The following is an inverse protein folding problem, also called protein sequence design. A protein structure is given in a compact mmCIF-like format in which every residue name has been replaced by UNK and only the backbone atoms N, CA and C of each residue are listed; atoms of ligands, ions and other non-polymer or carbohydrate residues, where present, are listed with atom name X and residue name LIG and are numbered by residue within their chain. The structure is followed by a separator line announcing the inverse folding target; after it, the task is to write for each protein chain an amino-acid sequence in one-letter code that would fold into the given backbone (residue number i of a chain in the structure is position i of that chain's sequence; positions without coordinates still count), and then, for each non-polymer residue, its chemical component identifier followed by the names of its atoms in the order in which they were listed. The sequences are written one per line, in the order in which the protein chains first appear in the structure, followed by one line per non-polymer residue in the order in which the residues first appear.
data_IF_954816824189
#
_entry.id   IF_954816824189
#
_cell.length_a   1.000
_cell.length_b   1.000
_cell.length_c   1.000
_cell.angle_alpha   90.00
_cell.angle_beta   90.00
_cell.angle_gamma   90.00
#
_symmetry.space_group_name_H-M   'P 1'
#
loop_
_entity.id
_entity.type
_entity.pdbx_description
1 polymer ?
#
# COMPACT_ATOMS: atom_id res chain seq x y z
N UNK A 1 -11.31 -9.14 22.17
CA UNK A 1 -10.73 -9.96 21.23
C UNK A 1 -9.32 -9.92 21.59
N UNK A 2 -8.35 -10.91 21.46
CA UNK A 2 -6.81 -10.68 21.59
C UNK A 2 -6.52 -9.46 20.74
N UNK A 3 -5.44 -8.41 21.00
CA UNK A 3 -4.74 -7.75 20.06
C UNK A 3 -3.92 -8.22 19.53
N UNK A 4 -4.02 -8.97 18.39
CA UNK A 4 -2.69 -9.51 17.55
C UNK A 4 -2.00 -9.12 16.88
N UNK A 5 -1.75 -7.57 17.42
CA UNK A 5 -0.72 -6.76 16.80
C UNK A 5 -0.12 -5.87 17.87
N UNK A 6 -0.52 -6.49 18.81
CA UNK A 6 0.17 -6.00 20.29
C UNK A 6 1.65 -5.61 20.94
N UNK A 7 2.18 -4.69 20.77
CA UNK A 7 3.60 -4.55 20.66
C UNK A 7 4.39 -4.16 19.57
N UNK A 8 3.54 -4.18 18.17
CA UNK A 8 4.17 -4.16 17.08
C UNK A 8 4.25 -2.95 16.57
N UNK A 9 5.25 -2.42 16.06
CA UNK A 9 5.45 -1.08 14.88
C UNK A 9 4.96 -1.10 13.55
N UNK A 10 3.93 -0.02 12.98
CA UNK A 10 3.74 0.02 11.65
C UNK A 10 3.74 0.74 11.04
N UNK A 11 4.20 0.68 9.59
CA UNK A 11 4.47 1.90 9.15
C UNK A 11 3.44 1.66 7.75
N UNK A 12 2.64 2.80 7.51
CA UNK A 12 1.47 2.80 6.23
C UNK A 12 2.00 4.19 5.73
N UNK A 13 2.17 3.93 4.28
CA UNK A 13 2.86 5.24 3.34
C UNK A 13 1.33 5.38 2.46
N UNK A 14 1.07 6.83 2.09
CA UNK A 14 -0.27 7.39 2.03
C UNK A 14 -1.50 7.03 2.86
N UNK A 15 -1.07 6.99 4.23
CA UNK A 15 -2.01 7.05 5.54
C UNK A 15 -2.89 8.42 5.63
N UNK A 16 -3.22 9.40 4.95
CA UNK A 16 -3.62 10.56 5.41
C UNK A 16 -5.38 10.01 4.98
N UNK A 17 -5.92 9.52 4.36
CA UNK A 17 -7.13 9.13 4.00
C UNK A 17 -6.69 7.82 2.99
N UNK A 18 -8.30 7.41 2.71
CA UNK A 18 -8.84 6.12 1.90
C UNK A 18 -8.47 4.83 2.30
N UNK A 19 -7.80 4.22 1.63
CA UNK A 19 -6.94 2.81 1.87
C UNK A 19 -6.17 2.91 3.11
N UNK A 20 -5.07 3.99 3.52
CA UNK A 20 -4.51 4.21 4.14
C UNK A 20 -4.48 4.31 5.28
N UNK A 21 -5.44 5.50 5.50
CA UNK A 21 -6.14 5.51 6.65
C UNK A 21 -6.81 4.64 7.60
N UNK A 22 -7.78 3.69 6.83
CA UNK A 22 -8.94 2.61 6.71
C UNK A 22 -7.84 1.50 7.44
N UNK A 23 -6.71 1.22 6.68
CA UNK A 23 -5.46 0.64 7.14
C UNK A 23 -4.47 0.44 8.23
N UNK A 24 -4.59 1.89 8.72
CA UNK A 24 -4.07 2.48 10.03
C UNK A 24 -4.83 2.53 11.11
N UNK A 25 -6.33 2.36 11.04
CA UNK A 25 -7.39 2.33 11.63
C UNK A 25 -7.38 0.91 12.17
N UNK A 26 -7.54 0.01 11.43
CA UNK A 26 -7.30 -1.61 11.78
C UNK A 26 -6.58 -2.06 12.33
N UNK A 27 -5.19 -1.67 11.63
CA UNK A 27 -3.46 -2.41 12.46
C UNK A 27 -3.79 -1.49 14.27
N UNK A 28 -4.50 -0.62 14.31
CA UNK A 28 -4.29 0.00 15.62
C UNK A 28 -5.54 -0.55 16.38
N UNK A 29 -6.45 -0.95 15.94
CA UNK A 29 -7.73 -1.62 16.38
C UNK A 29 -7.12 -3.04 16.99
N UNK A 30 -5.95 -3.37 16.67
CA UNK A 30 -5.08 -4.86 16.89
C UNK A 30 -4.37 -4.68 17.58
N UNK A 31 -3.88 -3.18 18.34
CA UNK A 31 -2.59 -2.64 19.16
C UNK A 31 -1.54 -2.92 18.92
N UNK A 32 -1.24 -2.58 17.19
CA UNK A 32 -0.14 -1.95 16.40
C UNK A 32 -0.45 -0.73 17.17
N UNK A 33 1.18 -0.18 16.94
CA UNK A 33 1.33 1.29 17.27
C UNK A 33 1.92 1.72 15.30
N UNK A 34 1.13 2.97 14.98
CA UNK A 34 1.09 3.13 13.74
C UNK A 34 1.53 3.88 13.42
N UNK A 35 2.92 4.39 12.58
CA UNK A 35 3.18 5.62 12.43
C UNK A 35 2.70 5.73 10.13
N UNK A 36 1.61 6.64 10.23
CA UNK A 36 1.19 7.16 9.12
C UNK A 36 2.36 8.26 8.37
N UNK A 37 2.42 7.95 7.07
CA UNK A 37 2.88 8.98 6.21
C UNK A 37 2.50 9.16 5.38
N UNK A 38 2.61 10.53 4.90
CA UNK A 38 1.81 11.00 3.68
C UNK A 38 2.91 12.54 3.47
N UNK A 39 2.57 12.99 2.41
CA UNK A 39 3.37 14.19 1.80
C UNK A 39 2.87 15.36 2.52
N UNK A 40 3.75 16.34 3.07
CA UNK A 40 3.59 17.57 3.73
C UNK A 40 2.17 18.12 3.61
N UNK A 41 1.63 18.28 1.92
CA UNK A 41 0.68 18.79 1.43
C UNK A 41 -0.64 18.29 2.15
N UNK A 42 -0.43 17.25 2.74
CA UNK A 42 -1.35 16.40 3.19
C UNK A 42 -1.78 16.27 4.87
N UNK A 43 -0.42 17.09 5.37
CA UNK A 43 0.14 16.72 6.85
C UNK A 43 -1.05 17.10 8.16
N UNK A 44 -2.32 18.30 7.56
CA UNK A 44 -3.50 18.47 8.49
C UNK A 44 -4.57 17.44 8.50
N UNK A 45 -4.72 16.41 7.46
CA UNK A 45 -5.62 15.39 7.25
C UNK A 45 -4.89 14.33 7.68
N UNK A 46 -3.51 14.39 7.75
CA UNK A 46 -2.74 12.81 8.25
C UNK A 46 -2.45 12.79 9.91
N UNK A 47 -2.48 14.35 10.41
CA UNK A 47 -2.96 14.20 11.94
C UNK A 47 -3.97 14.06 12.27
N UNK A 48 -5.36 14.58 11.47
CA UNK A 48 -6.40 13.91 11.83
C UNK A 48 -6.56 12.17 12.24
N UNK A 49 -6.17 11.85 10.94
CA UNK A 49 -5.78 10.28 11.05
C UNK A 49 -5.61 9.63 12.69
N UNK A 50 -4.19 10.44 12.54
CA UNK A 50 -3.77 9.61 13.22
C UNK A 50 -3.78 9.87 15.18
N UNK A 51 -4.66 11.34 15.59
CA UNK A 51 -4.94 11.57 16.38
C UNK A 51 -6.28 10.34 16.69
N UNK A 52 -6.81 9.97 15.76
CA UNK A 52 -7.89 8.98 16.10
C UNK A 52 -7.69 7.44 16.42
N UNK A 53 -6.18 7.33 15.89
CA UNK A 53 -5.93 5.50 16.45
C UNK A 53 -4.66 6.14 17.68
N UNK A 54 -4.03 7.18 17.92
CA UNK A 54 -3.29 7.62 18.89
C UNK A 54 -1.62 6.88 18.62
N UNK A 55 -1.65 6.98 17.15
CA UNK A 55 -0.73 6.81 16.33
C UNK A 55 0.25 8.16 15.61
N UNK A 56 1.57 8.04 15.51
CA UNK A 56 2.51 9.21 14.75
C UNK A 56 2.10 9.37 13.23
N UNK A 57 2.06 10.76 12.77
CA UNK A 57 2.44 11.15 11.61
C UNK A 57 4.25 11.59 11.69
N UNK A 58 4.43 11.04 10.10
CA UNK A 58 5.56 11.10 9.62
C UNK A 58 5.27 12.27 7.90
N UNK A 59 5.34 13.44 7.94
CA UNK A 59 5.15 14.03 6.75
C UNK A 59 5.93 14.31 5.82
N UNK A 60 5.93 13.38 4.52
CA UNK A 60 7.26 13.45 4.05
C UNK A 60 6.74 13.06 2.35
N UNK A 61 7.37 13.61 1.69
CA UNK A 61 7.72 12.97 0.30
C UNK A 61 8.46 11.51 -0.16
N UNK A 62 7.92 10.42 -0.38
CA UNK A 62 8.70 8.86 -0.29
C UNK A 62 9.42 9.09 -2.12
N UNK A 63 9.33 10.20 -2.35
CA UNK A 63 10.19 10.64 -3.94
C UNK A 63 11.63 11.30 -3.39
N UNK A 64 11.42 12.02 -2.17
CA UNK A 64 12.76 12.52 -1.93
C UNK A 64 13.77 11.45 -1.93
N UNK A 65 15.31 11.73 -2.43
CA UNK A 65 16.24 10.74 -2.25
C UNK A 65 16.62 10.47 -1.04
N UNK A 66 16.49 11.37 0.11
CA UNK A 66 16.62 10.85 1.64
C UNK A 66 15.81 10.46 2.09
N UNK A 67 14.38 9.95 1.77
CA UNK A 67 13.60 9.68 2.64
C UNK A 67 13.33 7.96 2.84
N UNK A 68 14.08 6.97 2.27
CA UNK A 68 14.52 5.93 2.51
C UNK A 68 15.56 5.73 3.97
N UNK A 69 16.43 6.69 3.90
CA UNK A 69 17.17 6.77 5.11
C UNK A 69 17.14 7.12 6.07
N UNK A 70 15.88 8.58 5.56
CA UNK A 70 15.13 9.31 6.61
C UNK A 70 13.92 8.60 7.48
N UNK A 71 13.72 7.60 6.68
CA UNK A 71 12.61 6.59 7.59
C UNK A 71 12.77 5.47 8.03
N UNK A 72 14.56 5.14 7.64
CA UNK A 72 15.44 4.02 8.36
C UNK A 72 15.59 4.78 10.07
N UNK A 73 15.88 5.58 9.68
CA UNK A 73 16.79 6.41 11.11
C UNK A 73 15.35 6.83 12.41
N UNK A 74 14.18 7.40 11.83
CA UNK A 74 13.17 7.67 12.26
C UNK A 74 12.90 6.24 12.91
N UNK A 75 12.46 5.03 12.65
CA UNK A 75 11.92 3.82 13.19
C UNK A 75 13.11 2.96 13.57
N UNK A 76 14.66 3.22 13.74
CA UNK A 76 15.90 2.90 14.47
C UNK A 76 15.63 3.39 15.69
N UNK A 77 15.31 4.85 15.83
CA UNK A 77 15.69 5.58 16.87
C UNK A 77 14.41 5.44 18.03
N UNK A 78 13.46 5.66 17.24
CA UNK A 78 11.94 6.20 17.56
C UNK A 78 11.72 4.89 18.63
N UNK A 79 11.50 3.78 17.88
CA UNK A 79 11.11 2.34 17.72
C UNK A 79 11.80 1.52 18.07
N UNK A 80 13.35 1.55 17.53
CA UNK A 80 14.35 -0.27 17.90
C UNK A 80 13.91 -1.11 16.43
N UNK A 81 13.12 -0.19 15.01
CA UNK A 81 12.77 -0.91 13.97
C UNK A 81 11.54 -1.10 13.73
N UNK A 82 10.82 -1.50 12.74
CA UNK A 82 9.90 -2.11 11.96
C UNK A 82 9.17 -3.35 12.02
N UNK A 83 8.28 -3.65 12.36
CA UNK A 83 7.41 -4.93 12.22
C UNK A 83 6.69 -5.23 10.87
N UNK A 84 5.74 -4.11 10.52
CA UNK A 84 4.89 -4.26 9.64
C UNK A 84 5.35 -2.72 8.89
N UNK A 85 5.54 -3.06 7.10
CA UNK A 85 5.34 -2.10 6.20
C UNK A 85 4.13 -2.29 5.45
N UNK A 86 3.38 -1.14 4.88
CA UNK A 86 2.42 -1.37 3.90
C UNK A 86 2.54 -0.33 2.88
N UNK A 87 3.08 -0.20 1.91
CA UNK A 87 3.44 0.63 0.55
C UNK A 87 1.75 0.92 0.07
N UNK A 88 1.36 1.63 0.58
CA UNK A 88 -0.27 2.17 -0.04
C UNK A 88 0.03 3.03 -0.91
N UNK A 89 0.60 4.19 -0.74
CA UNK A 89 1.42 5.11 -0.95
C UNK A 89 1.30 5.48 -2.78
N UNK A 90 0.51 5.82 -3.66
CA UNK A 90 0.17 6.05 -5.12
C UNK A 90 -1.01 6.92 -5.79
N UNK A 91 -0.52 6.80 -7.14
CA UNK A 91 -0.92 7.83 -7.26
C UNK A 91 -1.31 7.22 -9.17
N UNK A 92 -2.60 8.11 -9.76
CA UNK A 92 -2.64 7.80 -11.25
C UNK A 92 -2.42 8.91 -11.66
N UNK A 93 -1.68 8.96 -12.96
CA UNK A 93 -1.66 9.91 -14.04
C UNK A 93 -2.09 9.33 -15.70
N UNK A 94 -3.56 9.32 -15.76
CA UNK A 94 -4.49 8.65 -16.75
C UNK A 94 -4.57 9.07 -18.31
N UNK A 95 -3.45 8.35 -19.63
CA UNK A 95 -3.79 8.93 -20.61
C UNK A 95 -3.52 7.44 -21.22
N UNK A 96 -4.00 7.62 -22.69
CA UNK A 96 -3.64 6.59 -23.62
C UNK A 96 -1.83 6.04 -23.99
N UNK A 97 -1.39 5.66 -24.38
CA UNK A 97 -0.11 5.42 -24.50
C UNK A 97 0.35 6.23 -25.43
N UNK A 98 -0.46 6.71 -26.80
CA UNK A 98 -0.09 7.47 -27.63
C UNK A 98 0.19 9.07 -27.24
N UNK A 99 -1.13 9.61 -26.27
CA UNK A 99 -0.92 10.73 -25.61
C UNK A 99 -0.46 10.94 -24.00
N UNK A 100 0.66 10.06 -23.73
CA UNK A 100 1.48 9.71 -22.52
C UNK A 100 2.67 10.84 -22.39
N UNK A 101 2.61 11.69 -21.61
CA UNK A 101 4.12 12.63 -21.77
C UNK A 101 4.31 11.57 -20.80
N UNK A 102 6.19 11.94 -21.10
CA UNK A 102 7.08 11.29 -20.23
C UNK A 102 7.49 12.17 -18.78
N UNK A 103 7.16 13.24 -18.60
CA UNK A 103 7.00 13.33 -17.35
C UNK A 103 6.00 12.65 -16.32
N UNK A 104 4.68 12.36 -17.04
CA UNK A 104 3.63 11.61 -16.84
C UNK A 104 4.07 10.16 -16.19
N UNK A 105 4.62 10.11 -17.50
CA UNK A 105 5.02 8.06 -17.16
C UNK A 105 5.99 8.58 -15.97
N UNK A 106 7.19 9.09 -15.39
CA UNK A 106 8.43 8.69 -15.00
C UNK A 106 7.38 9.52 -13.38
N UNK A 107 6.68 10.74 -13.27
CA UNK A 107 6.14 10.52 -12.15
C UNK A 107 5.05 9.37 -11.50
N UNK A 108 4.43 8.43 -12.11
CA UNK A 108 3.91 7.93 -11.42
C UNK A 108 4.77 6.12 -11.26
N UNK A 109 6.04 6.09 -12.04
CA UNK A 109 6.96 5.47 -12.06
C UNK A 109 7.63 5.23 -10.92
N UNK A 110 8.45 6.68 -10.73
CA UNK A 110 8.90 7.09 -9.24
C UNK A 110 8.14 6.64 -7.96
N UNK A 111 6.77 7.45 -7.93
CA UNK A 111 5.97 7.15 -6.76
C UNK A 111 5.80 5.87 -6.36
N UNK A 112 4.99 4.65 -7.70
CA UNK A 112 3.92 3.56 -7.03
C UNK A 112 5.03 2.58 -7.21
N UNK A 113 6.32 2.69 -7.62
CA UNK A 113 7.40 1.71 -7.99
C UNK A 113 8.62 2.21 -7.52
N UNK A 114 9.54 3.01 -7.68
CA UNK A 114 10.65 3.87 -7.31
C UNK A 114 11.04 3.63 -6.00
N UNK A 115 10.42 4.57 -5.25
CA UNK A 115 10.10 4.87 -3.87
C UNK A 115 10.12 3.67 -2.81
N UNK A 116 9.22 2.87 -3.25
CA UNK A 116 8.59 1.48 -2.78
C UNK A 116 10.09 0.81 -2.47
N UNK A 117 10.71 0.49 -3.38
CA UNK A 117 12.32 0.10 -3.89
C UNK A 117 12.96 0.28 -3.11
N UNK A 118 13.25 1.58 -3.35
CA UNK A 118 14.62 2.36 -2.42
C UNK A 118 14.04 2.37 -1.02
N UNK A 119 12.79 2.73 -0.35
CA UNK A 119 12.41 2.49 0.80
C UNK A 119 12.97 0.91 1.48
N UNK A 120 12.71 -0.19 0.80
CA UNK A 120 12.97 -1.56 1.15
C UNK A 120 14.01 -1.97 0.85
N UNK A 121 14.64 -1.06 0.43
CA UNK A 121 16.17 -1.35 -0.18
C UNK A 121 17.23 -1.04 1.44
N UNK A 122 16.68 -0.33 1.44
CA UNK A 122 17.28 0.78 2.98
C UNK A 122 17.14 -0.10 3.88
N UNK A 123 15.22 -0.02 4.30
CA UNK A 123 14.63 -1.22 5.68
C UNK A 123 15.43 -2.42 5.70
N UNK A 124 15.59 -3.21 4.74
CA UNK A 124 15.49 -4.96 4.79
C UNK A 124 17.61 -4.66 4.69
N UNK A 125 18.22 -3.57 4.14
CA UNK A 125 19.70 -3.76 4.07
C UNK A 125 20.16 -3.51 5.42
N UNK A 126 19.88 -2.49 6.23
CA UNK A 126 20.20 -1.96 7.46
C UNK A 126 19.27 -2.97 8.18
N UNK A 127 18.75 -4.37 8.15
CA UNK A 127 17.91 -4.56 9.11
C UNK A 127 16.75 -3.81 9.98
N UNK A 128 15.84 -3.02 9.49
CA UNK A 128 15.47 -1.73 10.28
C UNK A 128 13.93 -2.71 10.61
N UNK A 129 13.17 -3.78 9.18
CA UNK A 129 12.52 -4.47 9.29
C UNK A 129 12.62 -5.62 10.19
N UNK A 130 12.09 -6.11 11.43
CA UNK A 130 12.70 -7.00 12.30
C UNK A 130 12.17 -8.53 11.52
N UNK A 131 13.07 -9.32 12.26
CA UNK A 131 12.74 -10.72 11.77
C UNK A 131 11.27 -11.04 12.13
N UNK A 132 10.43 -11.62 11.65
CA UNK A 132 9.36 -12.26 11.68
C UNK A 132 8.50 -11.11 10.66
N UNK A 133 9.08 -9.98 10.29
CA UNK A 133 8.78 -8.70 9.97
C UNK A 133 7.11 -9.37 8.87
N UNK A 134 5.98 -7.88 8.18
CA UNK A 134 5.13 -8.00 7.44
C UNK A 134 5.59 -7.02 6.03
N UNK A 135 5.77 -7.04 5.07
CA UNK A 135 5.47 -6.24 4.09
C UNK A 135 4.48 -6.64 2.99
N UNK A 136 3.39 -5.41 3.15
CA UNK A 136 2.12 -5.83 1.99
C UNK A 136 2.50 -4.45 0.96
N UNK A 137 2.04 -4.98 -0.20
CA UNK A 137 2.24 -3.65 -1.29
C UNK A 137 1.36 -3.56 -1.67
N UNK A 138 0.20 -2.43 -1.94
CA UNK A 138 -1.10 -2.05 -2.49
C UNK A 138 -0.50 -2.56 -4.23
N UNK A 139 -0.92 -3.49 -5.00
CA UNK A 139 -1.04 -3.51 -6.49
C UNK A 139 -2.06 -3.21 -6.72
N UNK A 140 -2.79 -3.41 -7.46
CA UNK A 140 -4.72 -3.64 -8.31
C UNK A 140 -4.79 -4.71 -9.35
N UNK A 141 -5.89 -4.85 -9.59
CA UNK A 141 -6.53 -5.60 -10.83
C UNK A 141 -5.66 -5.05 -12.14
N UNK A 142 -5.86 -3.72 -12.51
CA UNK A 142 -5.05 -2.88 -13.53
C UNK A 142 -3.73 -3.17 -13.35
N UNK A 143 -2.80 -3.80 -12.52
CA UNK A 143 -1.16 -4.41 -12.48
C UNK A 143 -1.76 -5.69 -13.39
N UNK A 144 -2.36 -6.71 -12.84
CA UNK A 144 -3.19 -7.64 -13.51
C UNK A 144 -3.46 -8.11 -15.26
N UNK A 145 -4.45 -7.35 -15.58
CA UNK A 145 -4.95 -7.22 -16.25
C UNK A 145 -4.94 -6.15 -17.40
N UNK A 146 -4.28 -5.48 -16.90
CA UNK A 146 -4.02 -4.32 -17.90
C UNK A 146 -5.57 -3.29 -17.71
N UNK A 147 -5.20 -1.72 -17.79
CA UNK A 147 -6.36 -0.96 -17.69
C UNK A 147 -6.09 0.43 -19.32
N UNK A 148 -7.24 0.33 -20.45
CA UNK A 148 -7.40 1.19 -21.55
C UNK A 148 -7.12 2.46 -20.28
N UNK A 149 -6.15 3.67 -20.82
CA UNK A 149 -5.72 4.81 -20.60
C UNK A 149 -4.74 4.28 -19.23
N UNK A 150 -4.52 3.95 -18.46
CA UNK A 150 -3.73 3.58 -17.39
C UNK A 150 -2.43 2.46 -17.85
N UNK A 151 -1.54 2.80 -18.68
CA UNK A 151 -0.27 1.97 -18.78
C UNK A 151 0.73 1.84 -18.25
N UNK A 152 0.72 3.18 -17.37
CA UNK A 152 1.99 3.65 -16.54
C UNK A 152 1.49 3.14 -15.20
N UNK A 153 0.73 3.18 -14.80
CA UNK A 153 -0.33 2.78 -13.48
C UNK A 153 -0.35 1.42 -13.51
N UNK A 154 -0.55 0.61 -14.72
CA UNK A 154 -0.80 -0.83 -14.86
C UNK A 154 0.48 -1.38 -14.64
N UNK A 155 1.96 -0.50 -15.42
CA UNK A 155 3.39 -0.90 -15.43
C UNK A 155 3.85 -1.03 -14.03
N UNK A 156 3.52 -0.32 -13.32
CA UNK A 156 4.16 0.16 -12.01
C UNK A 156 3.18 -1.48 -11.08
N UNK A 157 1.86 -1.34 -11.06
CA UNK A 157 0.98 -1.94 -10.30
C UNK A 157 1.69 -3.63 -10.56
N UNK A 158 1.90 -4.16 -11.82
CA UNK A 158 2.83 -5.11 -12.44
C UNK A 158 4.18 -5.52 -11.67
N UNK A 159 4.90 -4.42 -12.22
CA UNK A 159 6.13 -4.59 -11.27
C UNK A 159 6.50 -4.58 -9.48
N UNK A 160 4.92 -4.42 -8.92
CA UNK A 160 4.85 -4.65 -8.08
C UNK A 160 4.67 -5.99 -7.78
N UNK A 161 3.99 -6.62 -8.17
CA UNK A 161 3.52 -8.58 -8.44
C UNK A 161 5.04 -9.12 -8.40
N UNK A 162 5.78 -8.41 -9.61
CA UNK A 162 7.44 -9.24 -9.54
C UNK A 162 8.10 -8.52 -8.90
N UNK A 163 8.21 -7.58 -7.91
CA UNK A 163 8.48 -7.42 -6.92
C UNK A 163 8.84 -8.30 -5.22
N UNK A 164 7.38 -8.41 -5.32
CA UNK A 164 6.35 -9.61 -4.37
C UNK A 164 6.93 -11.01 -4.45
N UNK A 165 6.82 -11.15 -5.43
CA UNK A 165 7.08 -12.54 -5.96
C UNK A 165 8.69 -13.01 -5.79
N UNK A 166 9.28 -12.25 -5.90
CA UNK A 166 10.95 -11.94 -5.69
C UNK A 166 11.41 -11.82 -4.07
N UNK A 167 11.04 -10.89 -3.98
CA UNK A 167 11.16 -10.39 -2.44
C UNK A 167 11.06 -11.40 -1.47
N UNK A 168 9.84 -11.91 -1.46
CA UNK A 168 9.05 -13.15 -0.50
C UNK A 168 10.06 -14.71 -0.19
N UNK A 169 10.86 -14.71 -1.54
CA UNK A 169 12.14 -16.08 -1.58
C UNK A 169 13.27 -15.19 -0.46
N UNK A 170 13.55 -14.08 -1.34
CA UNK A 170 15.04 -13.45 -0.23
C UNK A 170 14.88 -13.32 1.11
N UNK A 171 13.65 -13.09 1.30
CA UNK A 171 13.61 -12.65 2.93
C UNK A 171 13.06 -13.68 3.62
N UNK A 172 12.74 -15.15 3.20
CA UNK A 172 12.34 -15.99 3.34
C UNK A 172 12.97 -16.72 5.01
N UNK A 173 14.63 -16.59 4.69
CA UNK A 173 15.70 -16.89 5.86
C UNK A 173 14.99 -15.95 7.09
N UNK A 174 14.35 -14.94 7.18
CA UNK A 174 14.71 -14.09 8.21
C UNK A 174 12.96 -13.98 8.74
N UNK A 175 11.69 -14.72 7.99
CA UNK A 175 10.73 -15.26 8.34
C UNK A 175 9.65 -13.63 8.11
N UNK A 176 10.34 -13.23 6.90
CA UNK A 176 9.40 -11.78 6.82
C UNK A 176 8.89 -12.19 5.18
N UNK A 177 7.28 -12.22 5.55
CA UNK A 177 6.51 -12.08 4.14
C UNK A 177 6.22 -11.22 3.73
N UNK A 178 6.01 -11.49 2.57
CA UNK A 178 5.58 -10.39 1.08
C UNK A 178 4.97 -10.41 0.72
N UNK A 179 3.79 -9.82 0.74
CA UNK A 179 2.36 -10.00 -0.27
C UNK A 179 1.52 -8.35 -1.05
N UNK A 180 0.91 -8.60 -2.32
CA UNK A 180 0.82 -7.94 -2.48
C UNK A 180 -1.30 -8.29 -2.52
N UNK A 181 -1.94 -6.58 -1.95
CA UNK A 181 -3.11 -6.87 -2.41
C UNK A 181 -3.17 -6.08 -3.70
N UNK A 182 -4.43 -6.84 -4.32
CA UNK A 182 -4.93 -5.74 -5.60
C UNK A 182 -6.08 -5.69 -5.85
N UNK A 183 -6.88 -4.54 -5.26
CA UNK A 183 -8.28 -3.93 -5.15
C UNK A 183 -8.83 -3.84 -6.72
N UNK A 184 -9.94 -3.97 -6.70
CA UNK A 184 -10.48 -3.66 -7.55
C UNK A 184 -10.98 -2.35 -7.13
N UNK A 185 -12.54 -1.83 -8.36
CA UNK A 185 -12.97 -0.92 -7.90
C UNK A 185 -13.27 -0.04 -6.34
N UNK A 186 -12.76 0.76 -5.90
CA UNK A 186 -12.82 1.20 -4.21
C UNK A 186 -13.03 2.29 -4.18
N UNK A 187 -14.60 2.69 -3.60
CA UNK A 187 -14.95 4.02 -2.91
C UNK A 187 -13.75 4.74 -2.22
N UNK A 188 -13.26 5.85 -2.92
CA UNK A 188 -12.57 6.32 -2.47
C UNK A 188 -12.68 8.43 -2.91
N UNK A 189 -12.12 9.65 -2.40
CA UNK A 189 -11.75 10.25 -3.03
C UNK A 189 -11.30 10.26 -4.23
N UNK A 190 -9.87 9.28 -5.05
CA UNK A 190 -9.92 9.67 -5.81
C UNK A 190 -10.73 8.90 -7.13
N UNK A 191 -12.05 7.78 -6.55
CA UNK A 191 -12.79 7.51 -7.79
C UNK A 191 -13.86 8.24 -7.44
N UNK A 192 -14.04 9.26 -6.70
CA UNK A 192 -15.25 9.98 -6.62
C UNK A 192 -15.28 11.09 -7.92
N UNK A 193 -13.98 11.42 -8.29
CA UNK A 193 -13.65 12.89 -8.94
C UNK A 193 -14.08 12.03 -10.59
N UNK A 194 -14.09 11.01 -10.92
CA UNK A 194 -14.80 10.29 -12.20
C UNK A 194 -15.53 10.62 -12.47
N UNK A 195 -16.15 10.84 -13.50
CA UNK A 195 -17.10 10.65 -14.30
C UNK A 195 -18.30 9.62 -13.65
N UNK A 196 -19.59 9.92 -13.31
CA UNK A 196 -20.55 8.92 -13.43
C UNK A 196 -20.74 7.81 -13.55
N UNK A 197 -21.02 7.70 -14.94
CA UNK A 197 -20.98 6.72 -15.96
C UNK A 197 -20.14 6.04 -15.78
N UNK A 198 -18.32 6.45 -15.63
CA UNK A 198 -17.30 5.55 -15.23
C UNK A 198 -17.21 4.97 -13.88
N UNK A 199 -17.51 5.30 -12.86
CA UNK A 199 -17.89 5.49 -11.39
C UNK A 199 -19.09 3.84 -11.49
N UNK A 200 -19.97 3.92 -12.29
CA UNK A 200 -21.20 3.03 -11.88
C UNK A 200 -20.68 2.16 -13.09
N UNK A 201 -20.10 1.49 -14.28
CA UNK A 201 -19.20 1.23 -14.77
C UNK A 201 -18.35 -0.05 -13.70
N UNK A 202 -17.13 0.81 -13.16
CA UNK A 202 -16.74 0.49 -12.32
C UNK A 202 -17.37 -0.45 -11.11
N UNK A 203 -18.55 -0.24 -10.40
CA UNK A 203 -18.93 -0.68 -9.03
C UNK A 203 -19.88 -2.13 -9.80
N UNK A 204 -20.31 -2.08 -11.10
CA UNK A 204 -20.94 -3.16 -11.67
C UNK A 204 -20.62 -4.22 -12.26
N UNK A 205 -19.13 -3.68 -12.33
CA UNK A 205 -18.05 -4.79 -13.18
C UNK A 205 -17.47 -5.84 -12.54
N UNK A 206 -18.16 -6.48 -11.49
CA UNK A 206 -17.98 -7.62 -11.01
C UNK A 206 -18.61 -8.38 -10.30
N UNK A 207 -18.70 -9.67 -10.27
CA UNK A 207 -19.69 -10.48 -9.80
C UNK A 207 -20.47 -9.53 -8.36
N UNK A 208 -20.19 -8.95 -7.40
CA UNK A 208 -21.08 -8.82 -6.45
C UNK A 208 -22.04 -7.71 -7.00
N UNK A 209 -21.44 -7.08 -7.98
CA UNK A 209 -22.38 -5.62 -8.92
C UNK A 209 -22.20 -4.46 -7.65
N UNK A 210 -21.18 -3.80 -7.23
CA UNK A 210 -20.83 -2.88 -6.04
C UNK A 210 -19.52 -2.69 -5.89
N UNK A 211 -19.91 -1.68 -5.89
CA UNK A 211 -17.80 -1.07 -5.33
C UNK A 211 -17.13 -1.14 -3.65
N UNK A 212 -16.29 -1.73 -4.20
CA UNK A 212 -15.62 -1.92 -2.38
C UNK A 212 -15.03 -0.82 -2.04
N UNK A 213 -15.04 -0.80 -0.12
CA UNK A 213 -14.99 0.02 0.49
C UNK A 213 -13.67 -0.10 1.23
N UNK A 214 -12.38 1.25 0.96
CA UNK A 214 -11.17 0.74 2.11
C UNK A 214 -11.19 0.08 3.27
N UNK A 215 -12.05 -0.43 3.83
CA UNK A 215 -12.38 -1.16 4.92
C UNK A 215 -12.01 -2.49 4.21
N UNK A 216 -12.59 -2.93 3.37
CA UNK A 216 -12.82 -4.39 2.95
C UNK A 216 -11.11 -4.62 2.60
N UNK A 217 -10.48 -3.81 1.45
CA UNK A 217 -8.83 -3.89 1.42
C UNK A 217 -8.43 -3.41 3.01
N UNK A 218 -8.67 -3.19 3.59
CA UNK A 218 -7.65 -3.07 4.54
C UNK A 218 -7.67 -4.25 5.49
N UNK A 219 -8.86 -4.78 6.27
CA UNK A 219 -9.26 -5.66 6.64
C UNK A 219 -7.89 -7.37 6.12
N UNK A 220 -8.02 -7.07 4.45
CA UNK A 220 -7.06 -8.21 4.32
C UNK A 220 -5.63 -7.75 4.48
N UNK A 221 -5.26 -6.68 4.64
CA UNK A 221 -3.85 -6.18 4.79
C UNK A 221 -4.02 -6.48 6.17
N UNK A 222 -4.61 -5.78 7.40
CA UNK A 222 -4.51 -6.40 8.49
C UNK A 222 -4.62 -7.93 8.81
N UNK A 223 -5.36 -9.10 7.99
CA UNK A 223 -5.05 -10.25 7.64
C UNK A 223 -3.66 -10.61 7.60
N UNK A 224 -3.50 -10.46 6.57
CA UNK A 224 -2.05 -10.57 6.05
C UNK A 224 -0.96 -10.43 7.31
N UNK A 225 -0.93 -9.15 8.48
CA UNK A 225 0.40 -8.54 9.12
C UNK A 225 -0.17 -9.20 10.50
N UNK A 226 -1.51 -9.88 10.81
CA UNK A 226 -1.24 -11.26 11.61
C UNK A 226 -0.30 -12.08 11.62
N UNK A 227 -0.42 -13.05 12.78
CA UNK A 227 0.26 -14.52 13.00
C UNK A 227 -0.31 -15.60 12.03
N UNK A 228 -1.57 -15.64 12.30
CA UNK A 228 -2.57 -15.96 11.33
C UNK A 228 -2.33 -16.78 9.99
N UNK A 229 -1.58 -15.33 9.40
CA UNK A 229 -0.89 -15.15 7.99
C UNK A 229 0.66 -15.74 7.80
N UNK A 230 1.07 -15.99 8.53
CA UNK A 230 2.86 -16.53 8.65
C UNK A 230 3.21 -17.35 7.40
N UNK A 231 2.06 -17.92 7.23
CA UNK A 231 1.97 -18.80 5.87
C UNK A 231 2.17 -18.49 4.08
N UNK A 232 1.49 -17.41 4.48
CA UNK A 232 1.20 -16.99 3.08
C UNK A 232 2.60 -15.77 2.66
N UNK A 233 2.99 -15.87 1.66
CA UNK A 233 4.13 -14.60 0.95
C UNK A 233 4.09 -15.54 -0.52
N UNK A 234 4.55 -13.97 -0.85
CA UNK A 234 4.94 -14.61 -2.70
C UNK A 234 3.43 -14.33 -3.09
N UNK A 235 2.09 -13.76 -2.54
CA UNK A 235 1.08 -13.90 -2.93
C UNK A 235 0.68 -12.22 -3.13
N UNK A 236 -0.49 -12.43 -4.16
CA UNK A 236 -1.29 -11.40 -4.87
C UNK A 236 -2.55 -11.65 -4.52
N UNK A 237 -3.44 -11.56 -3.74
CA UNK A 237 -4.75 -11.23 -3.37
C UNK A 237 -5.45 -10.30 -4.02
N UNK A 238 -6.71 -10.96 -4.61
CA UNK A 238 -7.90 -9.30 -5.15
C UNK A 238 -8.49 -9.32 -4.48
N UNK A 239 -8.71 -8.25 -4.24
CA UNK A 239 -10.40 -7.48 -3.11
C UNK A 239 -10.65 -6.67 -4.09
N UNK A 240 -12.11 -7.45 -5.54
CA UNK A 240 -12.02 -6.67 -6.43
C UNK A 240 -13.76 -7.35 -6.59
N UNK A 241 -14.23 -8.05 -6.00
CA UNK A 241 -15.94 -8.66 -6.03
C UNK A 241 -15.61 -9.55 -7.45
N UNK A 242 -15.00 -10.36 -7.74
CA UNK A 242 -14.26 -10.85 -8.72
C UNK A 242 -14.78 -10.38 -10.10
N UNK A 243 -13.78 -9.10 -10.25
CA UNK A 243 -13.78 -8.23 -11.36
C UNK A 243 -13.83 -9.25 -12.18
N UNK A 244 -14.61 -8.90 -13.06
CA UNK A 244 -14.22 -9.70 -14.64
C UNK A 244 -13.10 -8.91 -15.30
N UNK A 245 -12.53 -7.98 -15.09
CA UNK A 245 -11.00 -7.92 -15.80
C UNK A 245 -10.09 -9.00 -15.12
N UNK A 246 -9.01 -9.39 -15.80
CA UNK A 246 -7.92 -10.43 -15.05
C UNK A 246 -8.48 -11.52 -14.59
N UNK A 247 -9.69 -12.30 -15.15
CA UNK A 247 -10.10 -13.50 -15.02
C UNK A 247 -8.40 -14.44 -15.46
#
# INVERSE_FOLDING_TARGET
MANRLEGKVALVTGGARGIGAATAERLAAEGAHVVCLDIPADEETLNTTVAKIGGAALPMDITDPDAPQKIATYFKEQHGGVDIVVHNAGVTRDKTLANMKEHLWDMVLSINLGAILAIDEVLLGDKIINDGGRIVCLSSIGGIAGNMGQTNYGATKAGLIGYVAAQSGEQAGRGITVNAVAPGFIETRMTAEMPFMIREAGRRMNSLSQGGQPEDVAELIKFLTTPGAVGITGQTIRVCGQSLIGA
#
